data_IF_325097596342
#
_entry.id   IF_325097596342
#
_cell.length_a   1.000
_cell.length_b   1.000
_cell.length_c   1.000
_cell.angle_alpha   90.00
_cell.angle_beta   90.00
_cell.angle_gamma   90.00
#
_symmetry.space_group_name_H-M   'P 1'
#
loop_
_entity.id
_entity.type
_entity.pdbx_description
1 polymer ?
#
# COMPACT_ATOMS: atom_id res chain seq x y z
N UNK A 1 -9.64 3.49 -6.48
CA UNK A 1 -10.18 4.05 -7.10
C UNK A 1 -10.46 5.20 -6.29
N UNK A 2 -11.41 5.07 -5.32
CA UNK A 2 -12.13 5.89 -4.67
C UNK A 2 -11.70 7.35 -3.86
N UNK A 3 -9.98 6.40 -3.39
CA UNK A 3 -9.46 7.22 -2.36
C UNK A 3 -8.82 8.71 -3.99
N UNK A 4 -8.85 8.19 -5.16
CA UNK A 4 -7.70 9.00 -5.88
C UNK A 4 -8.66 9.90 -6.73
N UNK A 5 -9.99 9.62 -6.70
CA UNK A 5 -10.84 10.32 -7.22
C UNK A 5 -11.27 11.25 -5.84
N UNK A 6 -11.54 11.21 -5.02
CA UNK A 6 -11.87 12.07 -3.85
C UNK A 6 -10.53 13.14 -3.56
N UNK A 7 -9.18 12.50 -4.00
CA UNK A 7 -8.72 13.39 -3.76
C UNK A 7 -8.15 14.22 -5.09
N UNK A 8 -8.10 14.13 -6.05
CA UNK A 8 -8.49 14.83 -7.27
C UNK A 8 -9.75 15.97 -7.47
N UNK A 9 -10.92 15.27 -6.57
CA UNK A 9 -12.04 16.36 -6.66
C UNK A 9 -11.28 17.65 -5.71
N UNK A 10 -10.69 17.09 -4.98
CA UNK A 10 -10.52 18.34 -3.70
C UNK A 10 -9.66 19.15 -4.68
N UNK A 11 -8.80 18.33 -5.30
CA UNK A 11 -7.34 19.34 -5.97
C UNK A 11 -8.46 20.25 -7.21
N UNK A 12 -9.33 20.03 -7.50
CA UNK A 12 -10.52 20.42 -8.55
C UNK A 12 -10.95 21.57 -8.06
N UNK A 13 -11.88 21.42 -7.05
CA UNK A 13 -12.48 22.53 -5.89
C UNK A 13 -11.40 23.90 -5.82
N UNK A 14 -9.87 23.37 -5.55
CA UNK A 14 -9.22 24.14 -5.28
C UNK A 14 -8.29 24.98 -6.27
N UNK A 15 -8.43 24.39 -7.39
CA UNK A 15 -7.87 24.72 -8.97
C UNK A 15 -8.91 25.79 -9.30
N UNK A 16 -10.40 24.68 -9.43
CA UNK A 16 -11.65 26.05 -9.96
C UNK A 16 -11.95 27.62 -8.81
N UNK A 17 -11.42 27.02 -7.87
CA UNK A 17 -11.86 28.61 -6.55
C UNK A 17 -10.34 29.42 -7.66
N UNK A 18 -9.07 29.50 -8.03
CA UNK A 18 -8.03 29.71 -8.25
C UNK A 18 -8.53 30.67 -9.80
N UNK A 19 -8.74 29.87 -10.28
CA UNK A 19 -9.35 29.98 -11.76
C UNK A 19 -10.13 31.27 -11.94
N UNK A 20 -10.94 31.63 -10.42
CA UNK A 20 -11.89 32.72 -10.62
C UNK A 20 -10.97 33.82 -9.96
N UNK A 21 -9.72 33.87 -9.65
CA UNK A 21 -9.10 34.99 -8.90
C UNK A 21 -8.54 35.91 -10.27
N UNK A 22 -8.58 37.09 -10.39
CA UNK A 22 -7.45 38.25 -10.91
C UNK A 22 -6.31 37.83 -11.21
N UNK A 23 -5.55 37.77 -12.38
CA UNK A 23 -4.52 37.83 -12.77
C UNK A 23 -4.23 35.73 -12.67
N UNK A 24 -5.59 34.90 -12.79
CA UNK A 24 -5.08 33.64 -12.89
C UNK A 24 -5.06 33.07 -14.31
N UNK A 25 -3.44 32.34 -14.98
CA UNK A 25 -3.60 32.26 -16.17
C UNK A 25 -4.50 31.52 -17.20
N UNK A 26 -4.66 31.77 -18.40
CA UNK A 26 -6.28 31.09 -18.87
C UNK A 26 -5.74 29.82 -18.90
N UNK A 27 -6.73 28.85 -19.35
CA UNK A 27 -6.29 27.04 -19.58
C UNK A 27 -5.96 26.24 -18.19
N UNK A 28 -6.24 26.86 -17.40
CA UNK A 28 -5.45 26.02 -15.93
C UNK A 28 -6.43 25.17 -15.84
N UNK A 29 -7.76 25.36 -16.13
CA UNK A 29 -9.01 23.56 -15.86
C UNK A 29 -8.34 23.06 -16.84
N UNK A 30 -8.48 23.02 -18.33
CA UNK A 30 -8.17 22.32 -19.47
C UNK A 30 -6.81 21.39 -18.97
N UNK A 31 -5.89 22.47 -18.24
CA UNK A 31 -4.41 21.75 -18.24
C UNK A 31 -4.25 20.67 -16.88
N UNK A 32 -5.51 21.17 -15.59
CA UNK A 32 -5.87 20.50 -14.90
C UNK A 32 -6.65 19.22 -15.20
N UNK A 33 -7.38 18.96 -15.82
CA UNK A 33 -8.38 17.72 -16.51
C UNK A 33 -7.34 16.93 -17.70
N UNK A 34 -6.89 17.25 -18.32
CA UNK A 34 -5.54 16.52 -19.33
C UNK A 34 -4.54 16.43 -18.28
N UNK A 35 -4.30 16.44 -16.86
CA UNK A 35 -3.42 15.68 -16.19
C UNK A 35 -4.17 14.80 -14.94
N UNK A 36 -5.30 15.13 -14.68
CA UNK A 36 -6.22 14.41 -14.07
C UNK A 36 -6.98 13.17 -15.11
N UNK A 37 -7.67 13.30 -16.06
CA UNK A 37 -7.52 12.42 -16.78
C UNK A 37 -6.02 11.08 -17.10
N UNK A 38 -5.26 11.67 -17.19
CA UNK A 38 -3.62 11.60 -17.67
C UNK A 38 -3.74 10.20 -15.71
N UNK A 39 -3.73 11.09 -14.12
CA UNK A 39 -4.07 10.45 -13.32
C UNK A 39 -5.01 8.75 -13.06
N UNK A 40 -5.78 9.25 -13.45
CA UNK A 40 -7.41 8.05 -13.82
C UNK A 40 -6.83 6.75 -14.67
N UNK A 41 -6.09 7.33 -15.81
CA UNK A 41 -5.68 6.38 -16.99
C UNK A 41 -4.38 5.64 -16.23
N UNK A 42 -3.81 6.00 -15.18
CA UNK A 42 -2.81 5.32 -14.95
C UNK A 42 -1.72 5.92 -15.96
N UNK A 43 -1.49 6.72 -16.80
CA UNK A 43 -0.52 7.36 -17.77
C UNK A 43 0.21 8.36 -16.60
N UNK A 44 1.18 7.71 -15.81
CA UNK A 44 2.05 8.72 -15.52
C UNK A 44 3.27 9.30 -15.77
N UNK A 45 3.34 9.17 -17.15
CA UNK A 45 4.53 9.51 -17.82
C UNK A 45 5.69 8.45 -17.54
N UNK A 46 6.82 8.42 -18.14
CA UNK A 46 7.93 7.55 -18.29
C UNK A 46 9.17 8.34 -16.58
N UNK A 47 9.89 7.58 -16.20
CA UNK A 47 10.86 8.21 -15.40
C UNK A 47 10.05 8.52 -14.14
N UNK A 48 10.94 9.47 -13.02
CA UNK A 48 10.79 9.84 -11.75
C UNK A 48 11.57 11.12 -11.95
N UNK A 49 11.32 12.09 -11.37
CA UNK A 49 11.36 13.17 -10.79
C UNK A 49 11.91 13.17 -9.01
N UNK A 50 13.10 13.08 -8.95
CA UNK A 50 13.55 13.09 -7.54
C UNK A 50 13.09 14.90 -6.74
N UNK A 51 12.32 14.38 -5.37
CA UNK A 51 12.20 15.26 -4.83
C UNK A 51 13.19 15.53 -3.45
N UNK A 52 13.01 16.39 -2.48
CA UNK A 52 13.50 16.52 -1.27
C UNK A 52 13.45 15.14 -0.43
N UNK A 53 14.55 15.03 0.19
CA UNK A 53 14.57 13.61 1.01
C UNK A 53 14.41 11.85 0.29
N UNK A 54 14.90 11.91 -0.89
CA UNK A 54 15.01 11.05 -1.67
C UNK A 54 13.38 10.47 -1.79
N UNK A 55 12.17 11.01 -2.02
CA UNK A 55 11.08 10.71 -2.29
C UNK A 55 11.10 10.86 -4.22
N UNK A 56 10.47 9.83 -4.61
CA UNK A 56 10.48 10.38 -6.35
C UNK A 56 9.21 10.36 -6.38
N UNK A 57 8.64 11.16 -7.74
CA UNK A 57 7.39 11.11 -8.25
C UNK A 57 6.91 11.21 -9.34
N UNK A 58 5.83 10.89 -10.13
CA UNK A 58 5.80 10.45 -11.50
C UNK A 58 5.82 12.16 -12.21
N UNK A 59 5.61 11.97 -13.39
CA UNK A 59 6.14 13.31 -14.36
C UNK A 59 4.41 14.09 -14.20
N UNK A 60 3.70 13.06 -14.64
CA UNK A 60 2.69 13.86 -14.68
C UNK A 60 1.81 14.74 -13.10
N UNK A 61 2.50 13.93 -12.08
CA UNK A 61 2.13 14.35 -10.56
C UNK A 61 3.22 15.75 -10.34
N UNK A 62 4.23 15.88 -10.70
CA UNK A 62 5.04 16.82 -10.81
C UNK A 62 4.28 18.49 -11.88
N UNK A 63 3.67 17.49 -12.87
CA UNK A 63 3.26 18.67 -13.49
C UNK A 63 1.93 19.53 -12.77
N UNK A 64 1.28 18.82 -12.03
CA UNK A 64 0.06 18.90 -11.66
C UNK A 64 0.51 19.64 -10.14
N UNK A 65 1.93 19.51 -9.75
CA UNK A 65 2.38 20.37 -8.07
C UNK A 65 2.55 21.48 -8.92
N UNK A 66 3.13 21.61 -9.93
CA UNK A 66 3.88 23.21 -10.74
C UNK A 66 2.53 24.04 -11.04
N UNK A 67 1.74 23.12 -12.13
CA UNK A 67 0.28 24.40 -12.06
C UNK A 67 -0.40 24.49 -11.00
N UNK A 68 -0.16 23.75 -9.93
CA UNK A 68 -1.09 24.45 -8.48
C UNK A 68 -0.45 25.38 -8.22
N UNK A 69 1.08 25.54 -8.21
CA UNK A 69 1.94 26.55 -7.68
C UNK A 69 1.59 27.80 -8.72
N UNK A 70 1.27 27.53 -9.58
CA UNK A 70 0.97 28.96 -10.93
C UNK A 70 0.20 29.85 -10.59
N UNK A 71 -0.95 28.47 -9.87
CA UNK A 71 -2.26 29.41 -9.27
C UNK A 71 -2.39 29.83 -7.75
N UNK A 72 -2.14 29.38 -7.29
CA UNK A 72 -1.65 29.69 -5.91
C UNK A 72 -0.63 30.49 -5.20
N UNK A 73 0.42 30.37 -5.90
CA UNK A 73 1.59 31.05 -5.39
C UNK A 73 2.60 29.88 -4.20
N UNK A 74 1.47 28.47 -4.27
CA UNK A 74 2.53 27.98 -3.35
C UNK A 74 2.28 26.65 -3.75
N UNK A 75 3.61 25.19 -3.24
CA UNK A 75 3.84 23.83 -4.03
C UNK A 75 2.39 23.54 -2.78
N UNK A 76 1.65 22.25 -3.21
CA UNK A 76 1.64 21.20 -1.97
C UNK A 76 2.42 21.20 -1.46
N UNK A 77 2.35 20.97 -0.16
CA UNK A 77 3.01 20.14 1.14
C UNK A 77 3.56 18.65 0.65
N UNK A 78 5.04 18.33 0.81
CA UNK A 78 5.61 17.11 0.03
C UNK A 78 4.61 15.83 0.74
N UNK A 79 3.92 15.44 1.96
CA UNK A 79 3.08 14.87 2.46
C UNK A 79 1.53 14.56 1.73
N UNK A 80 1.42 15.61 1.28
CA UNK A 80 0.14 15.89 0.25
C UNK A 80 0.53 14.59 -0.98
N UNK A 81 1.55 15.22 -1.71
CA UNK A 81 2.11 14.79 -2.60
C UNK A 81 2.81 13.25 -2.31
N UNK A 82 3.32 13.13 -1.71
CA UNK A 82 3.63 11.72 -1.09
C UNK A 82 2.74 10.54 -1.25
N UNK A 83 1.50 11.39 -0.01
CA UNK A 83 0.21 10.30 -0.12
C UNK A 83 -0.48 9.81 -1.24
N UNK A 84 -0.34 11.12 -2.60
CA UNK A 84 -1.20 10.37 -3.93
C UNK A 84 -0.09 9.60 -4.52
N UNK A 85 0.95 10.06 -4.65
CA UNK A 85 1.94 9.00 -5.44
C UNK A 85 2.36 7.68 -4.81
N UNK A 86 2.19 7.17 -3.34
CA UNK A 86 2.02 5.72 -2.87
C UNK A 86 0.70 5.23 -3.15
N UNK A 87 -0.57 5.86 -3.16
CA UNK A 87 -2.07 5.53 -3.94
C UNK A 87 -2.04 5.17 -4.87
N UNK A 88 -0.95 5.81 -6.19
CA UNK A 88 -1.22 5.50 -7.08
C UNK A 88 -0.01 4.44 -7.76
N UNK A 89 0.72 4.35 -6.88
CA UNK A 89 1.78 3.16 -6.79
C UNK A 89 1.00 1.93 -6.75
N UNK A 90 0.47 1.87 -5.22
CA UNK A 90 -0.56 1.11 -5.08
C UNK A 90 -1.78 0.56 -5.88
N UNK A 91 -2.40 1.40 -6.56
CA UNK A 91 -3.07 1.30 -7.77
C UNK A 91 -2.82 0.79 -8.91
N UNK A 92 -1.78 1.27 -9.19
CA UNK A 92 -1.07 0.83 -10.65
C UNK A 92 -0.52 -0.69 -10.86
N UNK A 93 0.37 -0.98 -9.35
CA UNK A 93 0.58 -2.37 -8.83
C UNK A 93 -0.14 -3.53 -8.93
N UNK A 94 -1.76 -3.43 -8.22
CA UNK A 94 -2.75 -4.05 -8.49
C UNK A 94 -3.28 -3.82 -10.00
N UNK A 95 -3.52 -3.34 -10.82
CA UNK A 95 -4.42 -3.39 -12.09
C UNK A 95 -2.98 -4.34 -13.22
N UNK A 96 -1.96 -3.55 -13.11
CA UNK A 96 -0.55 -4.52 -13.49
C UNK A 96 -0.82 -6.09 -13.18
N UNK A 97 -1.18 -6.58 -11.70
CA UNK A 97 -1.01 -7.58 -11.84
C UNK A 97 -2.26 -8.47 -11.98
N UNK A 98 -3.69 -7.85 -11.82
CA UNK A 98 -4.65 -8.64 -12.66
C UNK A 98 -4.71 -8.52 -14.05
N UNK A 99 -4.35 -7.59 -15.13
CA UNK A 99 -3.55 -7.37 -16.54
C UNK A 99 -2.36 -8.57 -16.62
N UNK A 100 -1.93 -8.99 -15.73
CA UNK A 100 -1.35 -10.34 -15.72
C UNK A 100 -1.78 -11.37 -15.06
N UNK A 101 -2.88 -11.76 -15.30
CA UNK A 101 -3.64 -12.71 -14.98
C UNK A 101 -4.19 -13.11 -13.83
N UNK A 102 -3.12 -12.30 -12.31
CA UNK A 102 -3.04 -12.77 -10.91
C UNK A 102 -4.66 -12.17 -10.28
N UNK A 103 -5.23 -13.60 -9.98
CA UNK A 103 -6.97 -13.47 -9.33
C UNK A 103 -7.26 -12.67 -7.88
N UNK A 104 -6.04 -12.67 -7.56
CA UNK A 104 -5.79 -12.03 -6.33
C UNK A 104 -4.59 -11.28 -5.90
N UNK A 105 -5.12 -10.02 -5.79
CA UNK A 105 -3.55 -8.75 -5.59
C UNK A 105 -3.89 -8.48 -4.36
N UNK A 106 -2.97 -8.82 -3.35
CA UNK A 106 -3.21 -8.13 -1.94
C UNK A 106 -2.74 -6.84 -1.56
N UNK A 107 -4.03 -6.33 -0.59
CA UNK A 107 -3.79 -4.60 -0.66
C UNK A 107 -2.81 -4.71 0.62
N UNK A 108 -1.26 -3.96 -0.29
CA UNK A 108 -0.12 -4.31 0.26
C UNK A 108 -0.36 -2.60 1.73
N UNK A 109 -1.90 -1.83 1.37
CA UNK A 109 -1.89 -1.44 2.53
C UNK A 109 -2.58 -1.16 3.58
N UNK A 110 -3.49 -2.51 3.45
CA UNK A 110 -3.99 -3.20 4.52
C UNK A 110 -3.65 -4.02 5.45
N UNK A 111 -3.22 -3.85 6.59
CA UNK A 111 -2.64 -4.89 7.45
C UNK A 111 -3.36 -5.85 7.49
N UNK A 112 -2.78 -7.42 8.12
CA UNK A 112 -3.65 -8.67 7.25
C UNK A 112 -4.13 -8.75 8.91
N UNK A 113 -5.13 -9.51 9.52
CA UNK A 113 -5.90 -9.50 10.97
C UNK A 113 -4.24 -9.84 11.65
N UNK A 114 -3.61 -10.89 11.36
CA UNK A 114 -2.35 -11.69 11.92
C UNK A 114 -1.36 -9.94 12.37
N UNK A 115 -1.62 -9.47 11.46
CA UNK A 115 -0.52 -8.31 11.57
C UNK A 115 -1.33 -6.89 12.54
N UNK A 116 -2.30 -6.96 12.40
CA UNK A 116 -3.31 -5.99 13.30
C UNK A 116 -2.87 -6.91 14.49
N UNK A 117 -3.44 -8.09 14.82
CA UNK A 117 -3.21 -8.67 16.34
C UNK A 117 -1.81 -8.45 16.86
N UNK A 118 -0.40 -8.79 16.00
CA UNK A 118 0.99 -8.38 15.86
C UNK A 118 0.80 -7.20 16.98
N UNK A 119 0.35 -6.20 15.84
CA UNK A 119 0.96 -5.01 16.46
C UNK A 119 -0.31 -4.58 17.90
N UNK A 120 -1.32 -4.87 17.93
CA UNK A 120 -2.16 -4.85 19.19
C UNK A 120 -1.41 -5.32 20.40
N UNK A 121 -0.78 -6.25 20.46
CA UNK A 121 -0.18 -7.20 21.20
C UNK A 121 1.34 -6.10 21.51
N UNK A 122 1.94 -5.13 20.67
CA UNK A 122 2.97 -4.72 20.88
C UNK A 122 2.28 -3.26 21.82
N UNK A 123 1.34 -3.11 21.62
CA UNK A 123 0.29 -1.87 22.68
C UNK A 123 0.44 -2.93 23.95
N UNK A 124 -0.09 -3.27 23.96
CA UNK A 124 -1.01 -4.23 25.15
C UNK A 124 0.40 -4.98 26.02
N UNK A 125 1.49 -4.85 25.63
CA UNK A 125 3.18 -5.09 26.08
C UNK A 125 3.47 -4.28 26.46
N UNK A 126 3.30 -3.09 26.31
CA UNK A 126 4.34 -2.05 26.88
C UNK A 126 4.64 -0.99 25.48
N UNK A 127 4.48 -1.10 24.12
CA UNK A 127 4.40 -0.54 23.18
C UNK A 127 6.02 -0.57 22.58
N UNK A 128 6.61 -1.50 23.29
CA UNK A 128 7.65 -2.61 22.48
C UNK A 128 7.34 -3.00 21.12
N UNK A 129 8.05 -3.15 19.65
CA UNK A 129 8.10 -3.49 18.75
C UNK A 129 8.90 -4.87 19.16
N UNK A 130 7.59 -5.72 18.97
CA UNK A 130 8.51 -7.01 18.92
C UNK A 130 7.84 -7.97 18.44
N UNK A 131 6.14 -8.12 18.29
CA UNK A 131 5.39 -8.88 17.78
C UNK A 131 5.09 -8.74 16.73
N UNK A 132 5.29 -7.60 16.48
CA UNK A 132 5.04 -7.23 14.54
C UNK A 132 6.20 -6.87 14.01
N UNK A 133 6.96 -7.48 14.73
CA UNK A 133 8.51 -7.43 13.96
C UNK A 133 8.39 -8.64 12.46
N UNK A 134 8.75 -8.31 11.00
CA UNK A 134 8.88 -9.00 10.11
C UNK A 134 8.94 -10.88 10.51
N UNK A 135 10.36 -10.50 11.55
CA UNK A 135 11.11 -11.38 11.65
C UNK A 135 10.64 -12.20 12.75
N UNK A 136 9.80 -11.66 13.94
CA UNK A 136 8.54 -12.59 15.04
C UNK A 136 7.57 -13.14 13.99
N UNK A 137 6.87 -12.41 13.38
CA UNK A 137 6.07 -13.03 12.51
C UNK A 137 6.24 -13.65 11.60
N UNK A 138 7.05 -13.75 11.12
CA UNK A 138 7.92 -15.60 9.99
C UNK A 138 7.88 -16.16 10.99
N UNK A 139 8.16 -16.02 11.78
CA UNK A 139 8.76 -17.42 12.99
C UNK A 139 7.15 -17.30 13.40
N UNK A 140 6.29 -17.23 13.63
CA UNK A 140 5.04 -17.67 14.22
C UNK A 140 4.22 -18.34 13.47
N UNK A 141 4.64 -17.68 12.12
CA UNK A 141 3.77 -18.66 10.84
C UNK A 141 4.21 -19.37 10.10
N UNK A 142 5.62 -19.86 10.16
CA UNK A 142 6.82 -21.00 10.09
C UNK A 142 5.92 -22.23 10.83
N UNK A 143 6.07 -21.58 12.53
CA UNK A 143 5.45 -22.20 13.15
C UNK A 143 4.22 -23.03 13.07
N UNK A 144 3.01 -22.30 12.88
CA UNK A 144 2.06 -22.52 12.39
C UNK A 144 1.56 -23.45 11.15
N UNK A 145 3.04 -22.98 9.81
CA UNK A 145 2.45 -24.32 9.17
C UNK A 145 3.30 -25.27 8.96
N UNK A 146 4.36 -25.62 10.08
CA UNK A 146 4.79 -26.82 10.69
C UNK A 146 3.98 -27.79 11.40
N UNK A 147 3.40 -27.08 12.16
CA UNK A 147 2.30 -27.72 12.76
C UNK A 147 1.14 -27.92 11.84
N UNK A 148 0.80 -27.14 10.78
CA UNK A 148 -0.46 -28.16 10.38
C UNK A 148 0.39 -29.22 9.25
N UNK A 149 1.68 -29.29 8.82
CA UNK A 149 2.52 -30.51 8.04
C UNK A 149 2.03 -31.67 8.76
N UNK A 150 2.71 -31.27 10.06
CA UNK A 150 2.32 -32.28 11.00
C UNK A 150 0.69 -33.18 11.63
N UNK A 151 0.36 -32.46 11.25
CA UNK A 151 -1.71 -32.84 11.99
C UNK A 151 -1.76 -33.43 10.71
N UNK A 152 -1.56 -32.91 9.20
CA UNK A 152 -1.68 -33.79 8.01
C UNK A 152 -1.25 -35.25 7.91
N UNK A 153 -0.30 -35.29 8.74
CA UNK A 153 0.27 -36.93 9.12
C UNK A 153 -0.06 -37.71 10.07
N UNK A 154 -1.16 -37.10 11.03
CA UNK A 154 -0.74 -37.48 12.17
C UNK A 154 0.13 -37.43 13.01
N UNK A 155 1.24 -37.07 12.94
CA UNK A 155 2.16 -36.45 13.62
C UNK A 155 2.44 -35.22 14.55
N UNK A 156 2.70 -35.45 15.75
CA UNK A 156 2.94 -34.55 16.83
C UNK A 156 4.41 -34.30 16.94
N UNK A 157 4.52 -32.69 17.01
CA UNK A 157 5.71 -32.26 18.00
C UNK A 157 5.71 -31.05 18.71
N UNK A 158 5.75 -31.20 19.96
CA UNK A 158 5.62 -30.58 21.28
C UNK A 158 6.65 -29.61 21.50
N UNK A 159 7.85 -30.16 20.87
CA UNK A 159 9.41 -29.13 21.32
C UNK A 159 9.48 -28.23 20.27
N UNK A 160 9.02 -28.58 19.01
CA UNK A 160 9.68 -27.52 18.05
C UNK A 160 8.64 -26.79 17.47
N UNK A 161 7.45 -27.38 17.39
CA UNK A 161 6.51 -26.60 17.13
C UNK A 161 4.87 -26.62 18.34
N UNK A 162 4.97 -25.76 18.68
CA UNK A 162 3.78 -25.44 19.82
C UNK A 162 2.64 -25.72 19.80
N UNK A 163 2.00 -27.00 18.65
CA UNK A 163 0.92 -27.55 18.49
C UNK A 163 -0.12 -27.01 19.21
N UNK A 164 -1.01 -25.98 18.63
CA UNK A 164 -2.26 -25.44 19.79
C UNK A 164 -2.00 -24.27 19.95
N UNK A 165 -0.82 -23.18 19.45
CA UNK A 165 -1.67 -21.64 19.43
C UNK A 165 -2.13 -21.21 18.88
N UNK A 166 -3.59 -21.26 19.20
CA UNK A 166 -4.70 -20.91 18.81
C UNK A 166 -4.96 -19.53 19.20
N UNK A 167 -5.75 -18.77 18.48
CA UNK A 167 -5.67 -17.20 18.45
C UNK A 167 -5.07 -16.05 17.83
N UNK A 168 -4.88 -14.80 18.26
CA UNK A 168 -4.33 -13.75 17.42
C UNK A 168 -2.71 -13.59 17.39
N UNK A 169 -2.08 -15.18 18.08
CA UNK A 169 -0.82 -14.54 18.24
C UNK A 169 0.08 -15.84 16.62
N UNK A 170 -1.26 -15.98 16.32
CA UNK A 170 -0.90 -17.14 14.53
C UNK A 170 -1.68 -16.63 13.73
N UNK A 171 -1.26 -16.97 12.85
CA UNK A 171 -2.17 -16.57 11.35
C UNK A 171 -3.35 -17.60 11.51
N UNK A 172 -4.64 -17.17 11.26
CA UNK A 172 -5.86 -17.99 11.38
C UNK A 172 -6.94 -17.86 10.09
N UNK A 173 -7.30 -19.14 9.76
CA UNK A 173 -8.67 -18.88 8.62
C UNK A 173 -7.90 -18.63 7.21
N UNK A 174 -8.46 -18.27 6.44
CA UNK A 174 -8.06 -17.70 5.40
C UNK A 174 -6.91 -17.61 5.14
N UNK A 175 -6.24 -16.74 5.84
CA UNK A 175 -5.03 -16.00 5.80
C UNK A 175 -4.38 -17.10 6.20
N UNK A 176 -4.30 -17.88 6.88
CA UNK A 176 -3.48 -19.13 7.37
C UNK A 176 -3.58 -19.84 5.91
N UNK A 177 -4.34 -20.14 5.44
CA UNK A 177 -4.76 -20.74 4.70
C UNK A 177 -2.98 -20.49 3.23
N UNK A 178 -3.30 -19.34 2.75
CA UNK A 178 -2.61 -18.29 1.82
C UNK A 178 -1.20 -18.09 2.32
N UNK A 179 -0.46 -17.87 3.43
CA UNK A 179 0.36 -17.67 4.19
C UNK A 179 1.32 -19.24 4.01
N UNK A 180 0.43 -20.09 4.30
CA UNK A 180 1.00 -21.78 4.37
C UNK A 180 1.68 -22.18 3.03
N UNK A 181 0.57 -21.55 1.94
CA UNK A 181 0.86 -21.46 0.33
C UNK A 181 1.96 -21.32 -0.09
N UNK A 182 2.21 -20.04 0.53
CA UNK A 182 3.70 -18.80 -0.05
C UNK A 182 4.70 -19.62 1.20
N UNK A 183 4.40 -20.06 1.95
CA UNK A 183 5.74 -20.75 2.56
C UNK A 183 5.94 -21.97 1.65
N UNK A 184 5.03 -22.90 1.31
CA UNK A 184 5.01 -24.21 0.86
C UNK A 184 6.20 -23.96 -0.58
N UNK A 185 5.72 -22.35 -1.21
CA UNK A 185 6.12 -22.14 -2.33
C UNK A 185 7.40 -21.89 -2.30
N UNK A 186 7.82 -20.89 -0.94
CA UNK A 186 9.37 -21.16 -0.92
C UNK A 186 10.51 -21.70 -0.61
N UNK A 187 9.82 -23.31 0.28
CA UNK A 187 10.29 -24.45 0.16
C UNK A 187 11.02 -25.40 -1.03
N UNK A 188 10.01 -24.74 -2.02
CA UNK A 188 9.85 -26.16 -2.86
C UNK A 188 10.90 -24.75 -3.83
N UNK A 189 11.37 -24.10 -3.42
CA UNK A 189 12.19 -23.47 -4.27
C UNK A 189 13.85 -23.40 -4.09
N UNK A 190 14.04 -23.69 -2.85
CA UNK A 190 15.29 -24.11 -1.91
C UNK A 190 16.06 -25.61 -2.77
#
# INVERSE_FOLDING_TARGET
RKNIDGWLSNFRRDYERASKQPGTPAGVMEKFDALSGRIKAMDLGEGKIAVGDGFAMSPVVSDLRDLYKTISGRLYSLDEIKGLQSNLDALKYKVDALAAGNTHVPNRDVPTRFAEAAAKLDKEKGGKLYWSTKLEMFARAFDAFVSDKLDAIAAKNTYLSHAGRTGDTVPNGPERTAINASIQTLIDTI
#
